data_IF_950160543045
#
_entry.id   IF_950160543045
#
_cell.length_a   1.000
_cell.length_b   1.000
_cell.length_c   1.000
_cell.angle_alpha   90.00
_cell.angle_beta   90.00
_cell.angle_gamma   90.00
#
_symmetry.space_group_name_H-M   'P 1'
#
loop_
_entity.id
_entity.type
_entity.pdbx_description
1 polymer ?
#
# COMPACT_ATOMS: atom_id res chain seq x y z
N UNK A 1 -9.66 13.22 -15.56
CA UNK A 1 -10.15 12.41 -14.96
C UNK A 1 -9.74 12.27 -13.21
N UNK A 2 -10.78 11.44 -12.40
CA UNK A 2 -10.55 12.01 -11.09
C UNK A 2 -9.89 10.38 -10.42
N UNK A 3 -9.32 10.28 -9.42
CA UNK A 3 -8.47 9.66 -8.99
C UNK A 3 -8.60 9.50 -7.42
N UNK A 4 -9.67 8.61 -6.60
CA UNK A 4 -9.62 8.84 -5.21
C UNK A 4 -8.14 7.76 -4.72
N UNK A 5 -7.81 8.56 -3.73
CA UNK A 5 -6.03 7.80 -3.07
C UNK A 5 -6.42 7.94 -1.63
N UNK A 6 -7.12 6.58 -1.15
CA UNK A 6 -7.70 6.23 0.28
C UNK A 6 -6.26 5.95 0.83
N UNK A 7 -6.08 6.64 2.06
CA UNK A 7 -4.98 5.77 3.30
C UNK A 7 -5.87 4.71 4.06
N UNK A 8 -5.12 3.24 4.18
CA UNK A 8 -6.10 2.74 4.54
C UNK A 8 -6.10 2.79 6.70
N UNK A 9 -4.79 3.85 6.89
CA UNK A 9 -4.97 4.57 8.29
C UNK A 9 -5.75 5.98 8.40
N UNK A 10 -5.69 6.09 10.04
CA UNK A 10 -6.31 7.57 10.19
C UNK A 10 -5.28 8.58 10.12
N UNK A 11 -4.35 8.40 9.90
CA UNK A 11 -3.66 9.30 10.16
C UNK A 11 -3.45 10.66 8.89
N UNK A 12 -3.93 11.49 9.10
CA UNK A 12 -3.87 12.55 7.94
C UNK A 12 -2.75 12.79 7.36
N UNK A 13 -1.50 13.30 8.22
CA UNK A 13 -0.51 13.67 7.56
C UNK A 13 0.62 12.53 6.45
N UNK A 14 0.05 11.28 6.82
CA UNK A 14 0.07 10.31 5.73
C UNK A 14 -0.53 10.53 4.62
N UNK A 15 -1.85 10.11 4.74
CA UNK A 15 -2.85 10.78 3.74
C UNK A 15 -1.81 11.86 2.68
N UNK A 16 -1.76 12.77 3.54
CA UNK A 16 -1.16 14.06 2.73
C UNK A 16 0.09 14.15 1.82
N UNK A 17 0.91 12.65 2.37
CA UNK A 17 2.28 12.20 1.76
C UNK A 17 1.61 11.50 0.77
N UNK A 18 1.11 10.59 0.93
CA UNK A 18 0.45 9.81 -0.20
C UNK A 18 -0.10 10.77 -1.18
N UNK A 19 -0.69 11.23 -0.86
CA UNK A 19 -1.62 12.19 -2.38
C UNK A 19 -0.67 13.28 -2.82
N UNK A 20 0.69 13.65 -2.42
CA UNK A 20 1.26 14.70 -2.86
C UNK A 20 2.41 13.37 -3.66
N UNK A 21 2.78 12.22 -3.37
CA UNK A 21 3.14 11.54 -4.18
C UNK A 21 2.69 11.02 -5.76
N UNK A 22 1.24 10.58 -5.49
CA UNK A 22 0.21 10.63 -6.59
C UNK A 22 0.48 11.86 -7.66
N UNK A 23 0.35 12.95 -7.23
CA UNK A 23 0.35 13.97 -8.34
C UNK A 23 1.33 14.58 -8.33
N UNK A 24 2.40 13.83 -7.88
CA UNK A 24 4.12 14.15 -8.45
C UNK A 24 4.00 13.55 -9.88
N UNK A 25 3.08 11.81 -9.93
CA UNK A 25 3.67 11.28 -11.23
C UNK A 25 2.12 11.49 -12.24
N UNK A 26 1.19 12.45 -11.70
CA UNK A 26 -0.29 12.27 -12.24
C UNK A 26 0.06 12.92 -13.59
N UNK A 27 -0.78 12.37 -14.83
CA UNK A 27 -0.58 12.73 -15.98
C UNK A 27 -1.70 14.37 -15.78
N UNK A 28 -1.14 14.91 -17.12
CA UNK A 28 -1.94 16.13 -17.15
C UNK A 28 -3.60 15.75 -17.43
N UNK A 29 -4.72 16.72 -16.98
CA UNK A 29 -6.00 16.52 -16.49
C UNK A 29 -6.59 15.31 -15.89
N UNK A 30 -5.31 15.06 -14.67
CA UNK A 30 -5.46 13.55 -14.11
C UNK A 30 -6.12 15.02 -12.31
N UNK A 31 -6.70 14.19 -11.62
CA UNK A 31 -6.99 15.06 -10.46
C UNK A 31 -6.80 13.92 -9.36
N UNK A 32 -5.56 14.48 -8.16
CA UNK A 32 -5.74 13.22 -7.24
C UNK A 32 -6.52 13.90 -5.99
N UNK A 33 -7.70 12.86 -5.29
CA UNK A 33 -8.14 13.46 -4.00
C UNK A 33 -7.53 12.43 -3.24
N UNK A 34 -6.91 12.44 -2.05
CA UNK A 34 -6.25 12.17 -0.78
C UNK A 34 -7.67 11.95 -0.32
N UNK A 35 -7.76 10.59 0.76
CA UNK A 35 -9.10 10.66 1.50
C UNK A 35 -8.12 9.67 2.78
N UNK A 36 -8.84 10.14 4.08
CA UNK A 36 -8.52 9.31 5.03
C UNK A 36 -9.81 8.93 5.67
N UNK A 37 -9.88 7.91 5.87
CA UNK A 37 -10.66 6.71 6.31
C UNK A 37 -11.89 7.79 8.28
N UNK A 38 -12.70 7.71 8.08
CA UNK A 38 -13.07 8.54 9.80
C UNK A 38 -12.98 7.86 11.09
N UNK A 39 -12.77 6.46 10.75
CA UNK A 39 -12.22 5.71 11.82
C UNK A 39 -11.34 4.44 11.33
N UNK A 40 -11.16 3.88 12.50
CA UNK A 40 -9.70 2.62 12.01
C UNK A 40 -8.59 2.91 12.82
N UNK A 41 -7.48 2.28 12.59
CA UNK A 41 -6.24 2.35 13.43
C UNK A 41 -5.70 3.40 12.88
N UNK A 42 -4.33 4.28 13.88
CA UNK A 42 -3.68 5.47 13.03
C UNK A 42 -2.71 4.73 12.29
N UNK A 43 -2.38 3.32 12.55
CA UNK A 43 -1.45 2.84 11.95
C UNK A 43 -1.88 1.11 11.43
N UNK A 44 -1.90 0.93 10.22
CA UNK A 44 -2.09 -0.69 10.12
C UNK A 44 -1.14 -1.61 10.02
N UNK A 45 -1.41 -2.53 11.54
CA UNK A 45 0.01 -3.26 11.97
C UNK A 45 -0.43 -4.94 11.78
N UNK A 46 -1.56 -5.40 11.74
CA UNK A 46 -1.81 -6.75 11.82
C UNK A 46 -3.16 -7.46 11.59
N UNK A 47 -3.77 -8.23 11.48
CA UNK A 47 -5.23 -8.85 11.24
C UNK A 47 -6.11 -7.84 11.43
N UNK A 48 -6.27 -7.59 12.77
CA UNK A 48 -7.38 -6.79 13.60
C UNK A 48 -7.74 -5.69 12.20
N UNK A 49 -7.01 -4.53 12.50
CA UNK A 49 -6.26 -3.30 12.17
C UNK A 49 -6.97 -3.07 10.34
N UNK A 50 -6.38 -4.62 9.94
CA UNK A 50 -6.08 -4.52 8.24
C UNK A 50 -7.92 -4.82 8.35
N UNK A 51 -8.46 -5.59 9.12
CA UNK A 51 -10.28 -5.75 8.52
C UNK A 51 -10.74 -4.50 8.78
N UNK A 52 -10.52 -3.74 10.22
CA UNK A 52 -11.25 -2.92 10.17
C UNK A 52 -10.81 -1.60 9.15
N UNK A 53 -9.96 -1.33 8.66
CA UNK A 53 -8.96 -1.01 7.46
C UNK A 53 -10.08 -1.11 6.48
N UNK A 54 -10.16 -2.32 6.28
CA UNK A 54 -10.89 -2.99 5.23
C UNK A 54 -12.55 -1.89 5.22
N UNK A 55 -12.97 -1.98 5.84
CA UNK A 55 -14.34 -1.37 5.99
C UNK A 55 -14.56 0.00 6.18
N UNK A 56 -13.63 0.68 6.79
CA UNK A 56 -13.56 2.04 7.05
C UNK A 56 -12.65 2.43 5.23
N UNK A 57 -12.30 1.63 4.90
CA UNK A 57 -11.61 2.12 3.70
C UNK A 57 -12.99 2.45 2.80
N UNK A 58 -13.78 1.21 2.83
CA UNK A 58 -15.15 0.98 1.80
C UNK A 58 -16.08 2.33 2.12
N UNK A 59 -16.15 2.23 3.09
CA UNK A 59 -17.03 3.41 4.14
C UNK A 59 -16.27 4.92 3.80
N UNK A 60 -15.73 5.11 3.68
CA UNK A 60 -14.71 6.13 2.93
C UNK A 60 -15.14 6.63 1.73
N UNK A 61 -14.70 5.55 0.71
CA UNK A 61 -15.19 5.95 -0.57
C UNK A 61 -16.49 6.12 -1.06
N UNK A 62 -17.55 5.25 -0.03
CA UNK A 62 -19.21 5.45 -0.33
C UNK A 62 -19.70 6.87 0.20
N UNK A 63 -19.10 7.24 1.06
CA UNK A 63 -19.34 8.61 1.62
C UNK A 63 -19.41 9.94 0.70
N UNK A 64 -18.36 9.88 -0.17
CA UNK A 64 -17.66 10.45 -0.90
C UNK A 64 -18.45 10.86 -2.43
N UNK A 65 -18.86 12.10 -2.05
CA UNK A 65 -20.63 12.59 -2.98
C UNK A 65 -20.16 13.13 -3.89
N UNK A 66 -18.67 13.18 -5.12
CA UNK A 66 -18.52 14.04 -5.90
C UNK A 66 -18.33 12.70 -7.21
N UNK A 67 -18.75 12.90 -8.18
CA UNK A 67 -18.01 11.78 -9.74
C UNK A 67 -16.47 11.70 -9.02
N UNK A 68 -16.17 10.44 -9.13
CA UNK A 68 -14.38 10.12 -9.42
C UNK A 68 -14.93 8.88 -10.30
N UNK A 69 -13.46 8.57 -11.43
CA UNK A 69 -13.40 7.49 -12.21
C UNK A 69 -12.43 6.19 -11.49
N UNK A 70 -11.99 6.36 -10.46
CA UNK A 70 -11.11 5.18 -10.16
C UNK A 70 -10.80 5.47 -8.87
N UNK A 71 -10.47 4.41 -8.33
CA UNK A 71 -9.81 4.38 -6.49
C UNK A 71 -8.19 3.15 -6.57
N UNK A 72 -8.14 4.36 -5.71
CA UNK A 72 -6.43 3.87 -5.06
C UNK A 72 -6.43 3.01 -3.95
N UNK A 73 -6.61 1.80 -3.31
CA UNK A 73 -6.24 1.61 -1.64
C UNK A 73 -4.88 1.80 -1.90
N UNK A 74 -4.74 2.85 -0.97
CA UNK A 74 -2.97 2.88 -0.31
C UNK A 74 -2.61 2.56 0.44
N UNK A 75 -2.86 0.86 1.01
CA UNK A 75 -2.24 0.35 2.33
C UNK A 75 -1.42 -0.98 1.40
N UNK A 76 0.05 -1.81 2.21
CA UNK A 76 0.43 -2.65 1.58
C UNK A 76 0.16 -3.97 2.74
N UNK A 77 -0.38 -4.46 1.85
CA UNK A 77 -1.04 -5.88 2.96
C UNK A 77 -2.43 -5.95 3.21
N UNK A 78 -3.07 -5.11 3.14
CA UNK A 78 -4.35 -4.80 3.58
C UNK A 78 -5.87 -5.71 2.65
N UNK A 79 -6.28 -5.72 3.86
CA UNK A 79 -8.00 -6.57 3.06
C UNK A 79 -8.73 -5.18 2.15
N UNK A 80 -9.63 -5.63 1.52
CA UNK A 80 -10.83 -4.45 1.01
C UNK A 80 -10.82 -4.01 -0.31
N UNK A 81 -9.44 -5.00 -0.95
CA UNK A 81 -9.68 -3.89 -2.59
C UNK A 81 -11.13 -5.17 -3.24
N UNK A 82 -11.52 -6.26 -2.65
CA UNK A 82 -12.55 -7.00 -3.23
C UNK A 82 -13.75 -6.55 -2.87
N UNK A 83 -13.93 -6.08 -1.73
CA UNK A 83 -15.08 -5.12 -1.55
C UNK A 83 -15.57 -3.97 -2.40
N UNK A 84 -14.67 -2.98 -2.45
CA UNK A 84 -14.36 -2.39 -3.01
C UNK A 84 -14.78 -2.52 -4.96
N UNK A 85 -14.06 -3.42 -4.81
CA UNK A 85 -14.34 -3.75 -6.44
C UNK A 85 -15.63 -4.25 -6.84
N UNK A 86 -16.72 -4.83 -5.55
CA UNK A 86 -18.24 -5.19 -5.40
C UNK A 86 -19.14 -3.66 -5.18
N UNK A 87 -18.52 -3.24 -4.94
CA UNK A 87 -19.14 -1.89 -4.82
C UNK A 87 -19.10 -1.06 -5.54
N UNK A 88 -18.16 -1.04 -6.91
CA UNK A 88 -17.92 0.37 -7.41
C UNK A 88 -17.79 -0.06 -8.94
N UNK A 89 -18.19 0.55 -9.82
CA UNK A 89 -18.57 0.56 -11.51
C UNK A 89 -17.32 1.14 -11.84
N UNK A 90 -16.52 1.78 -10.83
CA UNK A 90 -15.17 2.12 -11.54
C UNK A 90 -13.61 0.79 -11.37
N UNK A 91 -12.54 1.29 -11.73
CA UNK A 91 -11.16 0.59 -11.59
C UNK A 91 -11.06 0.84 -10.02
N UNK A 92 -10.65 -0.31 -9.13
CA UNK A 92 -10.24 -0.38 -8.22
C UNK A 92 -8.47 -1.11 -8.22
N UNK A 93 -7.49 0.18 -7.91
CA UNK A 93 -6.29 -0.81 -7.56
C UNK A 93 -5.82 -0.31 -6.41
N UNK A 94 -5.02 -1.76 -5.83
CA UNK A 94 -4.65 -1.87 -4.49
C UNK A 94 -2.93 -1.55 -4.77
N UNK A 95 -2.13 -0.70 -4.05
CA UNK A 95 -0.38 -0.07 -3.98
C UNK A 95 -0.04 -1.62 -3.76
N UNK A 96 -0.55 -2.33 -3.26
CA UNK A 96 0.35 -4.18 -2.88
C UNK A 96 0.68 -4.80 -4.45
N UNK A 97 -0.46 -4.88 -5.31
CA UNK A 97 -0.80 -5.19 -6.50
C UNK A 97 0.18 -4.26 -7.30
N UNK A 98 0.13 -3.28 -7.73
CA UNK A 98 0.41 -1.99 -8.00
C UNK A 98 1.72 -2.58 -8.13
N UNK A 99 2.35 -2.08 -7.40
CA UNK A 99 4.03 -2.30 -6.41
C UNK A 99 4.58 -3.72 -7.28
N UNK A 100 3.67 -4.74 -7.22
CA UNK A 100 4.34 -6.27 -7.44
C UNK A 100 4.26 -6.29 -8.74
N UNK A 101 3.17 -5.82 -9.65
CA UNK A 101 2.65 -6.01 -11.01
C UNK A 101 3.96 -5.26 -11.50
N UNK A 102 4.39 -4.02 -11.33
CA UNK A 102 4.54 -3.21 -11.86
C UNK A 102 6.34 -3.65 -12.16
N UNK A 103 6.63 -4.27 -10.75
CA UNK A 103 8.08 -4.87 -10.37
C UNK A 103 8.40 -5.87 -11.73
N UNK A 104 7.39 -6.71 -11.43
CA UNK A 104 7.89 -7.93 -12.32
C UNK A 104 8.15 -8.10 -14.20
N UNK A 105 7.61 -6.41 -14.66
CA UNK A 105 8.17 -5.66 -16.07
C UNK A 105 9.92 -5.89 -15.61
N UNK A 106 10.50 -5.54 -14.48
CA UNK A 106 11.78 -5.06 -14.69
C UNK A 106 12.47 -5.77 -14.37
N UNK A 107 12.62 -7.36 -13.71
CA UNK A 107 13.59 -7.73 -13.09
C UNK A 107 12.88 -9.61 -13.00
N UNK A 108 14.00 -10.38 -12.96
CA UNK A 108 13.12 -12.04 -13.36
C UNK A 108 12.52 -12.30 -11.70
N UNK A 109 12.68 -11.34 -10.54
CA UNK A 109 12.38 -11.44 -9.06
C UNK A 109 12.27 -9.90 -8.60
N UNK A 110 11.00 -9.62 -7.75
CA UNK A 110 11.17 -8.53 -7.00
C UNK A 110 10.93 -8.95 -5.43
N UNK A 111 11.33 -8.22 -4.61
CA UNK A 111 10.80 -8.33 -3.13
C UNK A 111 10.97 -7.26 -2.66
N UNK A 112 9.89 -7.11 -1.10
CA UNK A 112 9.04 -6.33 -1.00
C UNK A 112 9.92 -5.71 0.46
N UNK A 113 10.41 -4.50 0.83
CA UNK A 113 10.77 -3.99 2.42
C UNK A 113 9.62 -3.40 3.18
N UNK A 114 9.05 -4.06 3.91
CA UNK A 114 8.01 -3.58 4.90
C UNK A 114 8.41 -2.76 6.20
N UNK A 115 7.41 -2.54 7.05
CA UNK A 115 7.93 -2.21 8.21
C UNK A 115 7.96 -3.07 9.34
N UNK A 116 7.05 -4.00 10.33
CA UNK A 116 6.74 -5.04 10.73
C UNK A 116 7.20 -6.20 10.49
N UNK A 117 7.93 -6.86 11.07
CA UNK A 117 7.82 -8.48 11.06
C UNK A 117 6.31 -9.31 11.05
N UNK A 118 5.73 -8.69 11.95
CA UNK A 118 4.59 -9.34 11.76
C UNK A 118 3.08 -9.29 10.39
N UNK A 119 3.43 -8.07 10.13
CA UNK A 119 2.86 -7.37 8.61
C UNK A 119 3.55 -8.63 7.50
N UNK A 120 4.37 -9.04 7.17
CA UNK A 120 5.28 -10.05 6.75
C UNK A 120 4.48 -10.96 6.03
N UNK A 121 3.54 -12.12 7.20
CA UNK A 121 2.49 -12.88 6.58
C UNK A 121 1.58 -12.20 5.92
N UNK A 122 0.98 -11.26 5.88
CA UNK A 122 -0.41 -10.61 5.53
C UNK A 122 0.17 -10.01 3.88
N UNK A 123 1.45 -9.87 3.84
CA UNK A 123 1.56 -8.90 2.79
C UNK A 123 2.07 -10.38 1.89
N UNK A 124 2.45 -11.46 1.66
CA UNK A 124 3.04 -12.59 1.67
C UNK A 124 1.37 -13.08 0.85
N UNK A 125 -0.15 -13.57 1.89
CA UNK A 125 -0.88 -14.39 1.56
C UNK A 125 -1.49 -13.03 0.54
N UNK A 126 -2.09 -11.67 0.74
CA UNK A 126 -1.92 -10.69 -0.37
C UNK A 126 -2.02 -10.98 -1.86
N UNK A 127 -0.33 -10.96 -1.83
CA UNK A 127 0.05 -11.41 -3.30
C UNK A 127 0.07 -12.61 -3.79
N UNK A 128 -0.21 -13.55 -2.78
CA UNK A 128 -0.30 -15.19 -2.90
C UNK A 128 -1.89 -14.84 -3.90
N UNK A 129 -2.89 -14.42 -3.38
CA UNK A 129 -4.46 -14.47 -3.19
C UNK A 129 -4.27 -13.58 -5.18
N UNK A 130 -3.64 -12.42 -5.09
CA UNK A 130 -3.40 -11.64 -6.31
C UNK A 130 -2.98 -12.32 -7.66
N UNK A 131 -2.10 -13.65 -7.09
CA UNK A 131 -1.24 -14.06 -7.89
C UNK A 131 0.23 -13.82 -8.54
N UNK A 132 0.43 -13.07 -7.43
CA UNK A 132 1.79 -12.29 -8.07
C UNK A 132 2.76 -12.58 -7.36
N UNK A 133 2.34 -13.55 -6.25
CA UNK A 133 3.30 -14.45 -5.35
C UNK A 133 4.94 -15.06 -6.15
N UNK A 134 4.47 -15.69 -7.16
CA UNK A 134 5.44 -16.72 -7.85
C UNK A 134 6.73 -15.96 -8.09
N UNK A 135 6.80 -14.89 -8.40
CA UNK A 135 8.02 -13.93 -8.56
C UNK A 135 8.23 -13.13 -7.40
N UNK A 136 8.04 -13.22 -6.37
CA UNK A 136 8.41 -12.96 -5.35
C UNK A 136 9.55 -13.24 -4.42
N UNK A 137 10.76 -12.78 -4.52
CA UNK A 137 11.61 -13.49 -4.07
C UNK A 137 11.64 -13.51 -2.11
N UNK A 138 11.23 -12.34 -1.71
CA UNK A 138 11.20 -12.29 -0.40
C UNK A 138 10.28 -11.46 -0.06
N UNK A 139 9.20 -11.09 0.58
CA UNK A 139 8.94 -9.80 2.10
C UNK A 139 10.03 -10.30 2.89
N UNK A 140 10.43 -9.06 3.03
CA UNK A 140 11.55 -8.20 4.63
C UNK A 140 11.20 -7.68 5.00
N UNK A 141 10.92 -7.71 6.75
CA UNK A 141 10.51 -6.45 7.53
C UNK A 141 12.00 -5.29 7.67
N UNK A 142 11.59 -4.38 7.70
CA UNK A 142 12.66 -3.41 8.34
C UNK A 142 13.06 -3.33 9.53
N UNK A 143 11.91 -3.64 10.37
CA UNK A 143 11.35 -3.91 11.69
C UNK A 143 11.51 -2.62 12.56
N UNK A 144 10.61 -1.54 11.90
CA UNK A 144 10.80 -0.31 12.61
C UNK A 144 8.82 0.28 11.67
N UNK A 145 8.32 0.44 13.03
CA UNK A 145 6.83 0.78 13.02
C UNK A 145 6.47 1.87 12.16
N UNK A 146 5.30 2.17 11.60
CA UNK A 146 5.05 2.68 10.47
C UNK A 146 5.14 4.17 11.15
N UNK A 147 4.82 4.58 12.34
CA UNK A 147 4.75 6.06 12.82
C UNK A 147 6.78 6.17 12.83
N UNK A 148 7.55 5.16 13.18
CA UNK A 148 8.64 5.43 13.21
C UNK A 148 9.39 5.96 12.38
N UNK A 149 8.78 5.93 10.84
CA UNK A 149 9.43 5.86 9.65
C UNK A 149 8.96 7.95 9.33
N UNK A 150 8.18 8.39 9.46
CA UNK A 150 8.07 9.77 9.84
C UNK A 150 9.08 10.44 11.42
N UNK A 151 8.75 9.91 12.41
CA UNK A 151 9.60 10.30 13.55
C UNK A 151 11.26 10.05 13.44
N UNK A 152 11.75 9.53 12.62
CA UNK A 152 13.24 9.06 12.11
C UNK A 152 13.67 8.69 11.10
N UNK A 153 13.23 9.35 10.18
CA UNK A 153 13.38 9.20 8.66
C UNK A 153 14.96 8.30 8.22
N UNK A 154 16.17 9.09 8.44
CA UNK A 154 17.29 8.35 8.58
C UNK A 154 17.22 7.27 8.87
N UNK A 155 16.91 6.90 10.42
CA UNK A 155 17.23 5.65 10.48
C UNK A 155 16.09 4.27 9.97
N UNK A 156 15.03 4.87 9.62
CA UNK A 156 14.13 4.13 8.83
C UNK A 156 14.75 4.03 7.09
N UNK A 157 15.10 4.56 6.87
CA UNK A 157 15.83 4.60 5.11
C UNK A 157 17.23 3.70 5.86
N UNK A 158 18.20 3.85 6.50
CA UNK A 158 19.26 2.81 6.65
C UNK A 158 18.55 0.96 7.38
N UNK A 159 17.63 1.41 7.72
CA UNK A 159 16.91 -0.13 8.24
C UNK A 159 15.95 -0.80 6.81
N UNK A 160 15.65 0.07 6.01
CA UNK A 160 14.96 -0.13 4.69
C UNK A 160 16.26 -0.19 3.84
N UNK A 161 17.54 0.19 3.53
CA UNK A 161 18.30 -0.21 2.53
C UNK A 161 19.14 -1.49 3.19
N UNK A 162 19.37 -1.75 4.74
CA UNK A 162 19.46 -2.89 4.61
C UNK A 162 18.94 -4.21 4.10
N UNK A 163 17.46 -4.42 4.42
CA UNK A 163 17.00 -5.17 4.32
C UNK A 163 16.88 -5.27 2.50
N UNK A 164 16.96 -4.17 2.02
CA UNK A 164 17.01 -4.20 0.29
C UNK A 164 18.42 -5.22 0.19
N UNK A 165 19.56 -4.58 0.88
CA UNK A 165 20.72 -5.07 0.12
C UNK A 165 20.80 -6.46 0.30
N UNK A 166 20.08 -7.21 1.44
CA UNK A 166 20.03 -8.53 2.01
C UNK A 166 19.29 -9.37 0.64
N UNK A 167 17.87 -8.52 0.65
CA UNK A 167 17.01 -9.78 -0.63
C UNK A 167 17.87 -9.55 -1.60
N UNK A 168 18.92 -8.48 -2.71
CA UNK A 168 19.52 -8.66 -3.42
C UNK A 168 20.47 -9.69 -3.63
N UNK A 169 21.24 -9.73 -2.05
CA UNK A 169 22.29 -10.40 -1.81
C UNK A 169 21.61 -12.29 -1.57
N UNK A 170 21.07 -12.43 -0.82
CA UNK A 170 20.12 -13.07 -0.80
C UNK A 170 19.63 -14.17 -0.84
N UNK A 171 18.61 -13.12 -1.32
CA UNK A 171 17.07 -14.32 -2.02
C UNK A 171 17.02 -13.91 -3.61
N UNK A 172 18.30 -12.87 -4.26
CA UNK A 172 18.29 -12.78 -5.46
C UNK A 172 17.50 -11.99 -6.33
N UNK A 173 16.49 -11.04 -5.08
CA UNK A 173 15.56 -9.94 -5.56
C UNK A 173 16.47 -8.83 -6.79
N UNK A 174 15.97 -8.47 -7.87
CA UNK A 174 16.37 -7.69 -9.06
C UNK A 174 15.58 -6.49 -9.03
N UNK A 175 14.57 -6.27 -8.39
CA UNK A 175 13.43 -5.03 -7.90
C UNK A 175 13.38 -5.15 -6.70
#
# INVERSE_FOLDING_TARGET
>A
MRILVVNVNTTDSITQAIARQAQSVAAPGTEIIGLTPAFGAESVEGNFESYLAAIAVMDCVMAYDRPFDAVIQAGYGEHGREGLQELLDVPVVDITDAAASTAMFLGRAYSVVTTLDRTVPLIEDRLKLSGLWDRCASVRASGMAVLELEASPHKALEAIVRQAELAVIEDKAEV
#
